data_IF_331540151271
#
_entry.id   IF_331540151271
#
_cell.length_a   1.000
_cell.length_b   1.000
_cell.length_c   1.000
_cell.angle_alpha   90.00
_cell.angle_beta   90.00
_cell.angle_gamma   90.00
#
_symmetry.space_group_name_H-M   'P 1'
#
loop_
_entity.id
_entity.type
_entity.pdbx_description
1 polymer ?
#
# COMPACT_ATOMS: atom_id res chain seq x y z
N UNK A 1 -17.06 -2.69 20.46
CA UNK A 1 -16.61 -1.09 20.15
C UNK A 1 -14.73 -2.07 19.70
N UNK A 2 -14.81 -3.46 19.28
CA UNK A 2 -13.36 -3.23 18.65
C UNK A 2 -13.60 -2.88 17.03
N UNK A 3 -14.91 -2.63 16.36
CA UNK A 3 -14.86 -2.33 14.96
C UNK A 3 -14.46 -0.99 14.82
N UNK A 4 -15.09 0.01 15.60
CA UNK A 4 -14.44 1.62 15.66
C UNK A 4 -12.80 1.76 15.88
N UNK A 5 -12.14 0.84 16.84
CA UNK A 5 -10.72 0.96 16.65
C UNK A 5 -10.17 0.48 15.97
N UNK A 6 -10.81 -0.46 15.02
CA UNK A 6 -9.91 -0.89 13.63
C UNK A 6 -10.00 0.13 12.42
N UNK A 7 -11.15 1.19 12.25
CA UNK A 7 -10.86 2.22 12.02
C UNK A 7 -10.24 3.36 12.06
N UNK A 8 -10.09 3.63 13.34
CA UNK A 8 -9.59 4.84 14.38
C UNK A 8 -8.02 4.48 13.89
N UNK A 9 -7.42 3.63 14.45
CA UNK A 9 -5.86 3.10 13.97
C UNK A 9 -5.35 2.97 12.79
N UNK A 10 -6.35 2.67 11.67
CA UNK A 10 -6.47 2.75 10.10
C UNK A 10 -5.34 3.55 10.08
N UNK A 11 -5.28 4.72 10.34
CA UNK A 11 -4.25 5.88 9.77
C UNK A 11 -2.79 5.53 10.30
N UNK A 12 -2.23 4.87 11.66
CA UNK A 12 -0.97 4.58 12.55
C UNK A 12 -1.26 3.14 11.71
N UNK A 13 -1.63 2.35 11.62
CA UNK A 13 -1.29 0.87 10.82
C UNK A 13 -0.75 1.16 9.54
N UNK A 14 -1.76 2.28 8.21
CA UNK A 14 -1.40 2.49 7.29
C UNK A 14 0.19 3.33 6.86
N UNK A 15 0.43 3.94 8.29
CA UNK A 15 1.64 4.93 8.38
C UNK A 15 2.70 3.30 8.86
N UNK A 16 2.42 2.69 9.54
CA UNK A 16 3.40 1.55 9.59
C UNK A 16 3.62 0.31 8.27
N UNK A 17 2.67 0.21 7.61
CA UNK A 17 2.52 -0.59 6.30
C UNK A 17 3.28 0.48 5.45
N UNK A 18 2.94 1.63 5.28
CA UNK A 18 3.97 2.79 4.38
C UNK A 18 4.96 2.59 4.59
N UNK A 19 5.83 1.69 4.91
CA UNK A 19 7.35 1.51 5.24
C UNK A 19 7.22 -0.09 4.70
N UNK A 20 7.37 -0.30 3.19
CA UNK A 20 7.45 -1.77 2.52
C UNK A 20 9.09 -2.05 3.09
N UNK A 21 10.14 -1.37 3.50
CA UNK A 21 11.22 -2.17 4.44
C UNK A 21 10.74 -2.67 5.68
N UNK A 22 9.95 -1.92 6.35
CA UNK A 22 9.68 -2.08 7.54
C UNK A 22 9.08 -3.76 7.17
N UNK A 23 8.06 -3.91 6.86
CA UNK A 23 7.16 -5.11 6.58
C UNK A 23 8.23 -6.33 6.13
N UNK A 24 9.16 -6.24 5.56
CA UNK A 24 9.61 -7.35 5.35
C UNK A 24 10.77 -7.64 6.07
N UNK A 25 11.05 -6.31 6.54
CA UNK A 25 12.55 -6.42 8.16
C UNK A 25 11.75 -7.25 8.99
N UNK A 26 10.36 -6.73 9.71
CA UNK A 26 9.95 -7.72 10.79
C UNK A 26 8.72 -8.92 9.75
N UNK A 27 8.56 -9.21 8.53
CA UNK A 27 8.30 -10.62 8.50
C UNK A 27 9.08 -11.47 8.26
N UNK A 28 10.56 -10.82 7.95
CA UNK A 28 12.11 -11.97 7.93
C UNK A 28 12.23 -11.98 9.57
N UNK A 29 12.06 -11.06 10.48
CA UNK A 29 12.11 -11.53 11.86
C UNK A 29 11.39 -12.64 12.36
N UNK A 30 10.17 -12.26 12.10
CA UNK A 30 9.16 -13.35 12.49
C UNK A 30 9.01 -14.87 11.81
N UNK A 31 9.64 -15.35 10.70
CA UNK A 31 9.82 -15.90 10.17
C UNK A 31 10.51 -16.86 10.69
N UNK A 32 11.92 -16.26 10.69
CA UNK A 32 13.27 -17.11 11.57
C UNK A 32 13.03 -17.48 12.93
N UNK A 33 11.94 -16.53 13.85
CA UNK A 33 11.51 -16.98 15.58
C UNK A 33 10.44 -17.76 15.60
N UNK A 34 9.43 -17.21 14.82
CA UNK A 34 7.84 -17.85 15.18
C UNK A 34 7.23 -18.21 14.08
N UNK A 35 7.50 -18.90 13.17
CA UNK A 35 5.97 -19.47 12.08
C UNK A 35 4.20 -19.15 12.81
N UNK A 36 3.96 -19.47 13.98
CA UNK A 36 2.92 -18.86 14.38
C UNK A 36 2.36 -18.10 14.28
N UNK A 37 3.49 -16.65 14.78
CA UNK A 37 3.27 -15.21 14.39
C UNK A 37 2.88 -14.56 12.91
N UNK A 38 3.76 -15.26 11.95
CA UNK A 38 3.66 -15.15 11.22
C UNK A 38 2.30 -15.35 10.23
N UNK A 39 1.34 -16.40 10.49
CA UNK A 39 0.07 -16.42 10.11
C UNK A 39 -0.78 -14.73 10.26
N UNK A 40 -1.03 -14.40 11.84
CA UNK A 40 -2.05 -13.22 12.16
C UNK A 40 -1.31 -12.33 11.65
N UNK A 41 -0.16 -12.22 11.65
CA UNK A 41 0.98 -10.94 11.05
C UNK A 41 0.31 -10.28 9.14
N UNK A 42 0.56 -11.88 8.71
CA UNK A 42 0.53 -11.79 7.00
C UNK A 42 -1.07 -11.09 6.96
N UNK A 43 -2.31 -11.99 8.31
CA UNK A 43 -3.35 -11.62 7.86
C UNK A 43 -3.60 -10.00 8.08
N UNK A 44 -2.98 -9.57 8.67
CA UNK A 44 -3.44 -7.71 8.58
C UNK A 44 -2.65 -6.91 7.65
N UNK A 45 -1.38 -7.91 6.63
CA UNK A 45 -1.01 -6.70 5.86
C UNK A 45 -2.03 -7.22 4.78
N UNK A 46 -2.80 -8.33 4.49
CA UNK A 46 -3.71 -8.66 3.41
C UNK A 46 -4.53 -7.82 3.90
N UNK A 47 -5.51 -7.83 4.81
CA UNK A 47 -6.57 -6.77 4.97
C UNK A 47 -5.89 -5.70 4.52
N UNK A 48 -5.07 -4.77 4.97
CA UNK A 48 -4.43 -3.63 4.61
C UNK A 48 -4.45 -3.31 3.39
N UNK A 49 -3.70 -4.08 2.43
CA UNK A 49 -3.73 -4.50 0.75
C UNK A 49 -5.26 -4.38 0.34
N UNK A 50 -6.28 -5.09 0.56
CA UNK A 50 -7.03 -5.29 0.46
C UNK A 50 -7.99 -3.87 0.50
N UNK A 51 -7.96 -2.85 1.40
CA UNK A 51 -8.32 -1.73 1.71
C UNK A 51 -7.84 -0.85 0.81
N UNK A 52 -6.81 -0.80 0.42
CA UNK A 52 -6.00 -0.40 0.00
C UNK A 52 -6.49 -0.41 -1.66
N UNK A 53 -6.40 -1.96 -2.13
CA UNK A 53 -7.04 -2.01 -3.35
C UNK A 53 -8.23 -1.71 -3.90
N UNK A 54 -8.66 -1.09 -2.90
CA UNK A 54 -10.20 -0.92 -3.14
C UNK A 54 -10.58 0.74 -3.09
N UNK A 55 -9.04 1.30 -2.68
CA UNK A 55 -9.19 3.09 -3.16
C UNK A 55 -9.53 2.97 -4.64
N UNK A 56 -10.02 4.14 -4.91
CA UNK A 56 -10.03 4.73 -6.69
C UNK A 56 -8.79 5.36 -7.22
N UNK A 57 -7.83 4.65 -6.70
CA UNK A 57 -6.48 4.81 -7.70
C UNK A 57 -6.32 4.32 -8.92
N UNK A 58 -5.70 4.69 -9.50
CA UNK A 58 -5.44 4.11 -11.10
C UNK A 58 -4.33 3.13 -10.43
N UNK A 59 -4.48 1.86 -11.74
CA UNK A 59 -3.61 0.73 -11.21
C UNK A 59 -4.20 -0.48 -10.19
N UNK A 60 -4.62 0.31 -9.40
CA UNK A 60 -5.25 -0.40 -7.83
C UNK A 60 -7.47 -1.18 -8.72
N UNK A 61 -7.23 -2.46 -8.44
CA UNK A 61 -8.77 -3.25 -8.39
C UNK A 61 -10.03 -1.95 -8.52
N UNK A 62 -9.90 -1.28 -7.11
CA UNK A 62 -10.69 0.16 -7.16
C UNK A 62 -10.70 0.93 -8.16
N UNK A 63 -9.79 1.74 -9.11
CA UNK A 63 -9.55 2.16 -9.81
C UNK A 63 -10.44 1.56 -10.92
N UNK A 64 -10.63 0.02 -11.50
CA UNK A 64 -11.55 -0.17 -12.33
C UNK A 64 -13.01 0.08 -12.06
N UNK A 65 -13.41 -0.14 -10.69
CA UNK A 65 -14.34 -0.18 -9.58
C UNK A 65 -15.29 0.95 -9.88
N UNK A 66 -14.30 2.55 -9.80
CA UNK A 66 -14.67 3.50 -9.97
C UNK A 66 -15.05 4.22 -11.69
N UNK A 67 -14.10 3.88 -12.38
CA UNK A 67 -14.70 3.71 -14.02
C UNK A 67 -15.83 3.01 -14.07
N UNK A 68 -16.42 1.96 -13.26
CA UNK A 68 -17.42 0.82 -13.37
C UNK A 68 -18.81 2.36 -13.06
N UNK A 69 -18.18 2.34 -11.87
CA UNK A 69 -19.34 3.27 -10.93
C UNK A 69 -19.86 4.62 -12.21
N UNK A 70 -18.44 5.10 -12.30
CA UNK A 70 -18.43 6.47 -13.51
C UNK A 70 -19.40 6.16 -14.68
N UNK A 71 -19.29 5.39 -14.81
CA UNK A 71 -20.13 4.27 -16.57
C UNK A 71 -21.76 4.54 -16.30
N UNK A 72 -21.53 4.10 -14.81
CA UNK A 72 -23.29 3.65 -14.43
C UNK A 72 -23.88 5.02 -14.22
N UNK A 73 -23.55 6.15 -13.83
CA UNK A 73 -23.82 7.03 -13.30
C UNK A 73 -24.12 7.78 -14.67
N UNK A 74 -23.11 7.83 -15.57
CA UNK A 74 -23.34 8.70 -16.94
C UNK A 74 -24.17 7.56 -18.46
N UNK A 75 -24.40 6.32 -17.75
CA UNK A 75 -25.02 5.81 -18.52
C UNK A 75 -24.65 5.29 -19.92
N UNK A 76 -23.26 5.52 -20.28
CA UNK A 76 -22.34 5.65 -21.69
C UNK A 76 -20.82 5.09 -21.11
N UNK A 77 -20.53 4.09 -22.01
CA UNK A 77 -19.04 4.05 -21.68
C UNK A 77 -17.64 4.91 -21.91
N UNK A 78 -16.99 5.01 -21.07
CA UNK A 78 -15.76 5.86 -20.97
C UNK A 78 -14.85 5.19 -22.06
N UNK A 79 -14.25 6.46 -22.56
CA UNK A 79 -13.52 5.88 -23.91
C UNK A 79 -12.00 5.18 -23.17
N UNK A 80 -12.24 4.41 -24.12
CA UNK A 80 -10.49 3.37 -23.73
C UNK A 80 -9.83 4.08 -23.40
N UNK A 81 -9.16 4.83 -24.47
CA UNK A 81 -8.47 6.11 -24.59
C UNK A 81 -7.75 6.50 -23.08
N UNK A 82 -8.72 7.00 -22.50
CA UNK A 82 -8.89 7.60 -21.49
C UNK A 82 -8.81 6.78 -20.18
N UNK A 83 -9.29 5.54 -20.13
CA UNK A 83 -9.19 4.87 -19.06
C UNK A 83 -7.42 4.19 -18.88
N UNK A 84 -6.98 3.77 -20.43
CA UNK A 84 -5.79 3.22 -20.39
C UNK A 84 -5.06 4.45 -20.08
N UNK A 85 -5.08 5.34 -20.88
CA UNK A 85 -3.72 6.65 -20.05
C UNK A 85 -3.97 6.92 -18.35
N UNK A 86 -5.08 7.00 -18.60
CA UNK A 86 -5.07 7.10 -16.47
C UNK A 86 -4.23 5.91 -15.94
N UNK A 87 -4.71 4.45 -16.32
CA UNK A 87 -4.35 3.26 -15.56
C UNK A 87 -2.53 3.18 -15.86
N UNK A 88 -1.91 3.77 -17.21
CA UNK A 88 -0.61 3.62 -17.52
C UNK A 88 -0.45 4.79 -16.71
N UNK A 89 -0.74 6.07 -16.57
CA UNK A 89 -0.11 6.84 -15.76
C UNK A 89 -0.30 6.89 -14.18
N UNK A 90 -0.98 5.73 -13.46
CA UNK A 90 -0.71 5.60 -12.39
C UNK A 90 0.24 4.60 -12.10
N UNK A 91 -0.04 3.50 -13.10
CA UNK A 91 1.25 2.32 -12.62
C UNK A 91 2.23 3.26 -12.44
N UNK A 92 2.87 4.08 -13.21
CA UNK A 92 4.14 4.42 -13.64
C UNK A 92 3.99 5.56 -12.05
N UNK A 93 3.40 6.22 -11.88
CA UNK A 93 2.83 7.07 -10.93
C UNK A 93 3.53 6.14 -9.64
N UNK A 94 3.06 5.37 -9.11
CA UNK A 94 2.83 4.29 -8.04
C UNK A 94 4.20 3.56 -8.00
N UNK A 95 4.68 3.07 -8.98
CA UNK A 95 5.75 2.56 -8.87
C UNK A 95 6.70 3.49 -8.82
N UNK A 96 6.83 4.62 -9.81
CA UNK A 96 8.03 6.08 -9.07
C UNK A 96 8.12 6.37 -7.86
N UNK A 97 6.22 6.62 -6.65
CA UNK A 97 6.84 6.47 -5.54
C UNK A 97 6.66 5.60 -4.48
N UNK A 98 6.77 4.25 -5.39
CA UNK A 98 7.19 3.09 -4.07
C UNK A 98 8.39 3.01 -4.28
N UNK A 99 9.30 2.92 -5.45
CA UNK A 99 10.67 3.37 -5.53
C UNK A 99 11.40 4.42 -4.47
N UNK A 100 11.01 5.41 -4.82
CA UNK A 100 11.11 6.48 -4.10
C UNK A 100 10.97 6.24 -2.84
N UNK A 101 10.21 5.64 -1.85
CA UNK A 101 9.81 5.10 -0.86
C UNK A 101 10.80 4.53 -0.30
N UNK A 102 11.21 3.07 -1.05
CA UNK A 102 11.93 1.92 -0.82
C UNK A 102 13.43 2.79 -0.38
N UNK A 103 14.12 3.63 -1.32
CA UNK A 103 15.46 5.02 -1.64
C UNK A 103 15.37 5.39 -0.39
N UNK A 104 14.02 6.13 -0.05
CA UNK A 104 13.95 6.99 1.25
C UNK A 104 14.63 6.25 2.37
N UNK A 105 13.70 5.19 2.22
CA UNK A 105 14.04 4.24 4.30
C UNK A 105 15.25 3.36 3.82
N UNK A 106 16.03 2.95 3.16
CA UNK A 106 17.25 2.89 3.25
C UNK A 106 18.20 3.99 3.78
N UNK A 107 18.03 4.86 2.83
CA UNK A 107 18.76 6.20 3.10
C UNK A 107 18.67 6.11 4.50
N UNK A 108 17.83 6.77 4.86
CA UNK A 108 17.23 7.11 6.55
C UNK A 108 17.90 5.82 7.38
N UNK A 109 17.91 4.78 6.77
CA UNK A 109 18.11 3.46 7.98
C UNK A 109 19.99 3.31 7.84
N UNK A 110 20.27 3.93 7.05
CA UNK A 110 22.48 3.79 6.83
C UNK A 110 22.75 5.12 7.25
N UNK A 111 22.09 6.22 6.90
CA UNK A 111 23.29 7.30 6.43
C UNK A 111 23.16 8.26 8.47
N UNK A 112 21.93 7.87 9.05
CA UNK A 112 21.78 8.45 9.93
C UNK A 112 22.47 7.78 11.08
N UNK A 113 22.96 6.65 11.39
CA UNK A 113 23.08 5.63 12.63
C UNK A 113 24.72 6.01 12.06
N UNK A 114 25.02 5.79 11.35
CA UNK A 114 26.70 6.28 11.27
C UNK A 114 27.07 7.70 11.45
N UNK A 115 26.39 8.38 11.75
CA UNK A 115 26.45 9.77 12.03
C UNK A 115 26.22 10.69 13.87
N UNK A 116 25.24 9.77 14.42
CA UNK A 116 25.11 9.50 16.05
C UNK A 116 26.33 8.95 16.48
N UNK A 117 27.04 7.90 16.05
CA UNK A 117 28.34 6.77 16.80
C UNK A 117 29.10 7.74 16.26
N UNK A 118 29.61 8.97 15.78
CA UNK A 118 30.95 9.62 16.01
C UNK A 118 30.95 10.84 16.83
#
# INVERSE_FOLDING_TARGET
>A
SGMVALFTNFSSMADQVGSPVKIVEQGAGLAKNDLRTLFPFAAIISINLAMINILPLPALDGGQLAFLIIEAILGKPLPTRFQESVMRTGIVFLLGVGIFLIVRDITQLEVLQNLRQQ
#
